data_IF_606249811789
#
_entry.id   IF_606249811789
#
_cell.length_a   1.000
_cell.length_b   1.000
_cell.length_c   1.000
_cell.angle_alpha   90.00
_cell.angle_beta   90.00
_cell.angle_gamma   90.00
#
_symmetry.space_group_name_H-M   'P 1'
#
loop_
_entity.id
_entity.type
_entity.pdbx_description
1 polymer ?
#
# COMPACT_ATOMS: atom_id res chain seq x y z
N UNK A 1 0.96 -22.07 -15.92
CA UNK A 1 1.40 -22.54 -14.57
C UNK A 1 -0.22 -21.99 -13.72
N UNK A 2 -0.64 -23.36 -12.70
CA UNK A 2 -2.02 -22.99 -12.36
C UNK A 2 -2.03 -21.93 -11.41
N UNK A 3 -3.12 -20.99 -10.94
CA UNK A 3 -3.03 -19.85 -9.73
C UNK A 3 -3.56 -20.68 -8.82
N UNK A 4 -3.41 -19.51 -7.63
CA UNK A 4 -3.50 -19.95 -6.12
C UNK A 4 -4.82 -20.06 -6.20
N UNK A 5 -5.64 -19.42 -6.73
CA UNK A 5 -7.41 -20.04 -6.86
C UNK A 5 -7.28 -21.39 -7.31
N UNK A 6 -6.48 -21.72 -8.40
CA UNK A 6 -6.81 -23.17 -9.24
C UNK A 6 -6.82 -24.02 -7.97
N UNK A 7 -5.04 -24.00 -7.18
CA UNK A 7 -5.17 -24.92 -6.36
C UNK A 7 -6.04 -25.14 -5.13
N UNK A 8 -6.49 -23.64 -4.72
CA UNK A 8 -7.26 -23.46 -3.62
C UNK A 8 -8.75 -24.47 -4.20
N UNK A 9 -9.17 -24.21 -5.19
CA UNK A 9 -10.54 -24.71 -5.97
C UNK A 9 -10.82 -26.24 -5.92
N UNK A 10 -8.55 -27.09 -6.10
CA UNK A 10 -8.68 -28.90 -6.30
C UNK A 10 -8.71 -29.20 -5.53
N UNK A 11 -8.35 -28.71 -4.12
CA UNK A 11 -7.71 -28.93 -2.53
C UNK A 11 -9.33 -29.22 -1.96
N UNK A 12 -10.01 -27.76 -2.40
CA UNK A 12 -11.40 -27.72 -1.73
C UNK A 12 -12.27 -28.76 -2.61
N UNK A 13 -12.26 -29.74 -3.94
CA UNK A 13 -13.05 -30.85 -4.22
C UNK A 13 -12.75 -32.12 -3.90
N UNK A 14 -11.03 -31.97 -4.00
CA UNK A 14 -10.68 -33.17 -2.70
C UNK A 14 -11.52 -33.13 -1.40
N UNK A 15 -11.32 -32.28 -0.60
CA UNK A 15 -12.13 -32.21 0.68
C UNK A 15 -14.00 -32.95 0.70
N UNK A 16 -14.50 -32.27 -0.26
CA UNK A 16 -15.74 -32.49 -0.27
C UNK A 16 -15.68 -34.35 -0.40
N UNK A 17 -14.54 -34.97 -0.86
CA UNK A 17 -15.12 -36.48 -1.32
C UNK A 17 -15.16 -37.17 0.13
N UNK A 18 -14.80 -36.68 1.34
CA UNK A 18 -14.69 -37.34 2.60
C UNK A 18 -16.17 -37.29 3.11
N UNK A 19 -16.42 -38.80 3.53
CA UNK A 19 -18.11 -38.83 3.68
C UNK A 19 -18.14 -37.88 5.02
N UNK A 20 -17.68 -37.18 5.68
CA UNK A 20 -17.77 -35.89 7.20
C UNK A 20 -17.48 -34.78 6.18
N UNK A 21 -18.71 -34.68 5.56
CA UNK A 21 -18.48 -33.15 4.89
C UNK A 21 -18.89 -32.03 5.73
N UNK A 22 -20.07 -31.99 6.64
CA UNK A 22 -20.72 -31.63 7.41
C UNK A 22 -19.58 -30.97 8.80
N UNK A 23 -17.85 -31.60 8.97
CA UNK A 23 -17.58 -31.63 9.72
C UNK A 23 -16.40 -30.11 9.16
N UNK A 24 -16.05 -30.54 7.99
CA UNK A 24 -15.40 -29.52 6.76
C UNK A 24 -16.12 -28.15 6.42
N UNK A 25 -17.51 -28.04 6.39
CA UNK A 25 -18.57 -27.22 6.02
C UNK A 25 -18.14 -26.32 7.74
N UNK A 26 -18.19 -26.74 9.15
CA UNK A 26 -18.81 -26.28 9.53
C UNK A 26 -16.75 -25.83 10.17
N UNK A 27 -15.98 -25.81 9.57
CA UNK A 27 -14.33 -25.86 9.34
C UNK A 27 -14.17 -24.54 8.58
N UNK A 28 -14.80 -24.68 7.66
CA UNK A 28 -14.99 -22.79 6.46
C UNK A 28 -15.80 -21.94 6.98
N UNK A 29 -16.74 -22.55 7.71
CA UNK A 29 -18.00 -21.29 8.42
C UNK A 29 -16.68 -19.94 9.70
N UNK A 30 -15.63 -21.36 10.16
CA UNK A 30 -14.84 -20.48 11.07
C UNK A 30 -13.82 -19.75 10.28
N UNK A 31 -13.71 -19.98 9.20
CA UNK A 31 -12.93 -18.81 8.70
C UNK A 31 -13.24 -17.58 8.73
N UNK A 32 -13.14 -16.66 9.31
CA UNK A 32 -13.33 -15.28 9.72
C UNK A 32 -13.65 -14.55 7.91
N UNK A 33 -14.44 -14.26 7.30
CA UNK A 33 -14.42 -13.42 6.38
C UNK A 33 -13.55 -11.98 7.02
N UNK A 34 -12.69 -12.14 6.84
CA UNK A 34 -11.88 -10.74 7.54
C UNK A 34 -11.92 -9.69 5.94
N UNK A 35 -12.98 -9.19 5.46
CA UNK A 35 -12.83 -8.18 4.26
C UNK A 35 -12.43 -7.02 5.29
N UNK A 36 -10.91 -6.60 5.21
CA UNK A 36 -10.45 -6.19 5.05
C UNK A 36 -10.59 -4.73 4.60
N UNK A 37 -11.87 -4.36 4.72
CA UNK A 37 -11.81 -2.87 4.49
C UNK A 37 -11.42 -1.91 5.27
N UNK A 38 -10.44 -0.93 4.50
CA UNK A 38 -9.82 -0.12 5.17
C UNK A 38 -10.81 1.03 5.64
N UNK A 39 -10.74 1.77 6.87
CA UNK A 39 -11.90 2.68 7.16
C UNK A 39 -12.06 3.63 6.96
N UNK A 40 -12.11 4.15 5.61
CA UNK A 40 -12.32 5.59 5.10
C UNK A 40 -12.20 6.81 6.13
N UNK A 41 -13.19 6.72 7.44
CA UNK A 41 -13.46 7.92 8.32
C UNK A 41 -12.41 7.76 9.42
N UNK A 42 -11.93 6.53 9.14
CA UNK A 42 -10.60 6.66 10.45
C UNK A 42 -9.27 6.93 9.53
N UNK A 43 -9.37 7.09 8.56
CA UNK A 43 -8.19 7.49 7.80
C UNK A 43 -8.23 8.99 7.62
N UNK A 44 -9.82 9.62 7.08
CA UNK A 44 -9.76 11.21 7.25
C UNK A 44 -9.70 11.80 8.93
N UNK A 45 -9.78 11.19 9.36
CA UNK A 45 -9.81 11.36 10.84
C UNK A 45 -8.51 11.43 11.22
N UNK A 46 -7.32 10.50 11.10
CA UNK A 46 -6.20 10.37 11.47
C UNK A 46 -5.15 11.87 10.86
N UNK A 47 -4.51 11.66 12.06
CA UNK A 47 -3.31 12.87 11.78
C UNK A 47 -2.17 12.42 11.41
N UNK A 48 -1.63 11.05 11.26
CA UNK A 48 -0.71 10.43 10.95
C UNK A 48 -1.00 9.33 9.73
N UNK A 49 -0.62 9.02 8.73
CA UNK A 49 -1.07 7.47 8.27
C UNK A 49 0.20 7.26 7.43
N UNK A 50 0.43 6.11 7.30
CA UNK A 50 1.43 4.82 6.35
C UNK A 50 1.24 4.85 5.01
N UNK A 51 1.98 4.84 3.93
CA UNK A 51 1.77 4.61 2.69
C UNK A 51 2.87 3.49 2.61
N UNK A 52 2.32 2.62 2.13
CA UNK A 52 2.77 0.94 1.52
C UNK A 52 3.22 1.11 0.31
N UNK A 53 4.40 1.42 -0.01
CA UNK A 53 5.01 1.19 -1.19
C UNK A 53 5.92 0.04 -1.72
N UNK A 54 5.65 -0.67 -3.14
CA UNK A 54 5.90 -1.96 -3.58
C UNK A 54 6.18 -1.36 -4.43
N UNK A 55 7.54 -1.63 -5.13
CA UNK A 55 8.11 -1.61 -6.82
C UNK A 55 7.33 -2.47 -7.51
N UNK A 56 6.74 -1.72 -8.56
CA UNK A 56 5.64 -2.58 -9.87
C UNK A 56 5.93 -2.02 -11.04
N UNK A 57 4.50 -2.43 -12.00
CA UNK A 57 4.33 -1.80 -13.23
C UNK A 57 3.92 -0.13 -12.81
N UNK A 58 3.17 0.03 -11.25
CA UNK A 58 2.40 1.39 -11.20
C UNK A 58 2.91 2.38 -10.25
N UNK A 59 3.78 1.27 -9.50
CA UNK A 59 4.64 1.92 -8.29
C UNK A 59 6.38 2.13 -8.77
N UNK A 60 7.35 3.11 -8.78
CA UNK A 60 8.78 3.39 -8.90
C UNK A 60 9.35 4.35 -8.03
N UNK A 61 10.67 3.96 -7.70
CA UNK A 61 11.33 5.45 -7.20
C UNK A 61 12.58 5.62 -7.81
N UNK A 62 12.49 6.82 -8.12
CA UNK A 62 13.82 7.49 -8.69
C UNK A 62 14.64 8.69 -7.98
N UNK A 63 15.88 7.97 -7.96
CA UNK A 63 17.20 8.57 -7.72
C UNK A 63 16.84 10.70 -7.75
N UNK A 64 16.54 11.08 -6.56
CA UNK A 64 16.72 12.93 -7.14
C UNK A 64 17.71 13.69 -6.83
N UNK A 65 18.39 14.13 -8.29
CA UNK A 65 19.75 14.50 -8.17
C UNK A 65 21.05 14.42 -7.65
N UNK A 66 22.02 13.97 -8.56
CA UNK A 66 23.16 13.96 -8.82
C UNK A 66 24.22 14.08 -7.07
N UNK A 67 23.31 15.30 -6.54
CA UNK A 67 24.18 15.92 -5.52
C UNK A 67 23.59 15.28 -3.91
N UNK A 68 22.51 14.42 -3.72
CA UNK A 68 22.22 13.66 -2.84
C UNK A 68 21.88 12.61 -3.07
N UNK A 69 23.12 11.52 -2.87
CA UNK A 69 22.34 9.81 -3.71
C UNK A 69 21.46 9.32 -2.96
N UNK A 70 20.96 9.98 -1.35
CA UNK A 70 20.12 9.05 -0.13
C UNK A 70 18.50 9.80 -0.48
N UNK A 71 18.10 10.57 -1.51
CA UNK A 71 17.04 11.06 -1.45
C UNK A 71 16.30 10.32 -2.88
N UNK A 72 15.34 9.57 -2.36
CA UNK A 72 14.21 9.10 -3.30
C UNK A 72 13.46 9.86 -3.37
N UNK A 73 12.90 9.85 -4.78
CA UNK A 73 11.03 10.49 -5.29
C UNK A 73 10.60 8.62 -5.47
N UNK A 74 9.38 8.67 -4.69
CA UNK A 74 8.41 7.55 -5.01
C UNK A 74 7.52 7.92 -5.52
N UNK A 75 6.91 7.13 -7.08
CA UNK A 75 5.81 7.55 -7.73
C UNK A 75 4.93 6.84 -7.72
N UNK A 76 3.28 7.24 -7.68
CA UNK A 76 2.39 6.16 -7.59
C UNK A 76 1.43 6.64 -8.93
N UNK A 77 1.10 5.88 -9.49
CA UNK A 77 1.14 6.44 -11.46
C UNK A 77 -1.13 5.56 -10.61
N UNK A 78 -1.88 6.70 -11.40
CA UNK A 78 -2.89 7.01 -11.01
C UNK A 78 -3.15 6.94 -12.63
N UNK A 79 -4.00 6.13 -13.21
CA UNK A 79 -4.69 5.94 -14.84
C UNK A 79 -6.07 7.06 -14.66
N UNK A 80 -5.60 7.50 -15.54
CA UNK A 80 -7.17 8.26 -15.54
C UNK A 80 -7.73 8.16 -17.58
N UNK A 81 -9.20 7.48 -17.68
CA UNK A 81 -9.86 7.86 -18.60
C UNK A 81 -9.32 6.74 -19.66
N UNK A 82 -8.16 5.91 -19.38
CA UNK A 82 -7.02 5.00 -20.10
C UNK A 82 -6.05 5.77 -21.18
N UNK A 83 -5.87 6.81 -20.76
CA UNK A 83 -5.02 7.87 -22.05
C UNK A 83 -3.96 9.12 -20.99
N UNK A 84 -3.86 8.84 -19.73
CA UNK A 84 -3.08 10.04 -19.35
C UNK A 84 -2.82 9.22 -18.28
N UNK A 85 -1.36 9.08 -17.70
CA UNK A 85 -0.74 8.40 -16.59
C UNK A 85 -0.39 10.13 -15.86
N UNK A 86 -1.35 10.12 -14.78
CA UNK A 86 -1.06 10.96 -14.02
C UNK A 86 -0.05 10.35 -12.33
N UNK A 87 0.83 11.09 -12.09
CA UNK A 87 1.46 10.69 -10.60
C UNK A 87 1.32 11.54 -9.53
N UNK A 88 1.33 10.57 -8.40
CA UNK A 88 1.26 11.41 -7.16
C UNK A 88 2.86 11.07 -6.41
N UNK A 89 3.50 12.00 -6.40
CA UNK A 89 4.63 11.60 -6.31
C UNK A 89 5.18 12.15 -4.48
N UNK A 90 6.15 11.41 -3.85
CA UNK A 90 5.82 11.53 -2.34
C UNK A 90 7.90 11.74 -2.46
N UNK A 91 7.84 12.70 -1.58
CA UNK A 91 9.52 12.73 -1.48
C UNK A 91 9.27 13.26 0.13
N UNK A 92 11.16 13.06 0.25
CA UNK A 92 11.36 12.95 1.41
C UNK A 92 11.23 14.40 1.70
N UNK A 93 10.91 14.54 3.39
CA UNK A 93 10.18 16.13 4.00
C UNK A 93 11.31 17.02 4.03
N UNK A 94 12.42 16.46 4.14
CA UNK A 94 13.50 17.41 4.14
C UNK A 94 14.50 16.56 3.39
N UNK A 95 15.29 17.63 2.54
CA UNK A 95 16.16 17.46 1.81
C UNK A 95 17.67 16.67 2.24
N UNK A 96 17.99 17.28 3.47
CA UNK A 96 19.31 16.79 4.16
C UNK A 96 19.17 15.44 5.12
N UNK A 97 18.17 15.76 5.92
CA UNK A 97 17.76 14.39 6.50
C UNK A 97 16.50 14.12 6.89
N UNK A 98 15.73 13.04 5.90
CA UNK A 98 14.47 12.80 6.27
C UNK A 98 14.35 11.70 7.88
N UNK A 99 13.50 12.19 8.33
CA UNK A 99 13.04 11.51 9.97
C UNK A 99 12.71 9.94 9.81
N UNK A 100 13.92 8.97 9.66
CA UNK A 100 13.52 8.01 9.98
C UNK A 100 13.15 7.16 11.30
N UNK A 101 12.46 6.22 11.15
CA UNK A 101 12.07 5.23 12.16
C UNK A 101 12.06 3.80 12.41
N UNK A 102 12.81 2.94 13.27
CA UNK A 102 12.31 1.46 12.97
C UNK A 102 11.28 1.21 13.74
N UNK A 103 10.16 0.42 13.10
CA UNK A 103 8.94 -0.23 14.40
C UNK A 103 9.38 -1.45 14.19
N UNK A 104 8.82 -2.70 15.09
CA UNK A 104 8.06 -3.89 15.08
C UNK A 104 7.72 -4.48 13.87
N UNK A 105 7.56 -5.27 13.28
CA UNK A 105 6.59 -5.89 12.63
C UNK A 105 5.54 -5.86 12.75
N UNK A 106 4.82 -6.22 14.02
CA UNK A 106 3.67 -6.45 14.42
C UNK A 106 2.85 -4.88 14.62
N UNK A 107 3.71 -4.13 14.14
CA UNK A 107 3.19 -2.15 13.73
C UNK A 107 2.31 -2.63 12.63
N UNK A 108 2.80 -3.17 11.61
CA UNK A 108 1.69 -3.70 10.45
C UNK A 108 0.18 -4.34 10.43
N UNK A 109 0.11 -4.94 11.84
CA UNK A 109 -1.38 -5.42 12.35
C UNK A 109 -1.96 -4.51 12.93
N UNK A 110 -1.25 -3.24 14.06
CA UNK A 110 -1.97 -3.01 15.10
C UNK A 110 -2.30 -1.39 14.33
N UNK A 111 -1.87 -1.00 13.06
CA UNK A 111 -1.73 0.29 12.34
C UNK A 111 -2.40 -0.08 11.06
N UNK A 112 -3.50 -1.42 10.57
CA UNK A 112 -3.45 -1.78 9.06
C UNK A 112 -4.77 -0.66 8.68
N UNK A 113 -5.61 -0.22 9.38
CA UNK A 113 -6.36 0.50 9.34
C UNK A 113 -6.11 2.14 8.77
N UNK A 114 -4.64 2.88 9.16
CA UNK A 114 -4.18 3.54 8.31
C UNK A 114 -2.65 3.45 7.14
N UNK A 115 -2.93 2.46 7.15
CA UNK A 115 -1.83 1.87 5.79
C UNK A 115 -2.51 2.02 4.82
N UNK A 116 -1.74 2.67 4.21
CA UNK A 116 -2.91 3.27 2.47
C UNK A 116 -1.88 1.89 1.66
N UNK A 117 -2.68 1.79 0.82
CA UNK A 117 -1.44 0.98 -0.76
C UNK A 117 -1.90 1.45 -1.76
N UNK A 118 -1.27 1.46 -3.04
CA UNK A 118 -1.77 1.74 -4.22
C UNK A 118 -3.27 1.33 -4.42
N UNK A 119 -3.89 -0.11 -4.28
CA UNK A 119 -4.89 -0.70 -4.38
C UNK A 119 -6.24 0.20 -3.72
N UNK A 120 -6.29 0.84 -2.64
CA UNK A 120 -6.77 1.25 -2.04
C UNK A 120 -6.64 3.19 -2.57
N UNK A 121 -5.55 3.53 -3.00
CA UNK A 121 -5.42 5.38 -3.61
C UNK A 121 -6.32 5.05 -4.96
N UNK A 122 -6.24 3.87 -5.67
CA UNK A 122 -6.94 4.23 -7.04
C UNK A 122 -8.36 3.88 -6.70
N UNK A 123 -8.98 3.91 -5.99
CA UNK A 123 -10.55 3.42 -5.56
C UNK A 123 -10.85 4.70 -6.07
N UNK A 124 -10.29 6.14 -5.31
CA UNK A 124 -10.79 7.37 -5.74
C UNK A 124 -10.02 7.90 -6.68
N UNK A 125 -10.13 9.29 -7.53
CA UNK A 125 -9.61 9.98 -8.30
C UNK A 125 -8.40 10.44 -7.46
N UNK A 126 -7.46 11.21 -8.42
CA UNK A 126 -6.43 11.77 -8.23
C UNK A 126 -6.34 13.00 -6.95
N UNK A 127 -7.29 13.95 -7.00
CA UNK A 127 -7.79 15.08 -6.48
C UNK A 127 -8.07 14.31 -4.91
N UNK A 128 -9.21 13.61 -5.04
CA UNK A 128 -9.30 13.10 -3.94
C UNK A 128 -8.50 12.10 -2.76
N UNK A 129 -7.76 11.78 -3.84
CA UNK A 129 -6.61 10.68 -2.89
C UNK A 129 -5.61 11.65 -2.34
N UNK A 130 -5.41 12.93 -3.30
CA UNK A 130 -4.46 13.99 -2.95
C UNK A 130 -4.96 14.95 -1.75
N UNK A 131 -6.03 15.65 -1.82
CA UNK A 131 -6.77 16.49 -0.80
C UNK A 131 -6.44 15.19 0.78
N UNK A 132 -7.02 13.56 0.53
CA UNK A 132 -7.23 12.81 1.54
C UNK A 132 -5.86 12.64 2.37
N UNK A 133 -4.79 12.47 1.64
CA UNK A 133 -3.09 12.72 2.08
C UNK A 133 -2.52 13.80 2.42
N UNK A 134 -2.96 14.82 1.67
CA UNK A 134 -2.20 16.95 1.41
C UNK A 134 -2.55 16.86 3.51
N UNK A 135 -4.22 16.87 3.63
CA UNK A 135 -4.62 17.09 4.85
C UNK A 135 -3.78 16.46 5.92
N UNK A 136 -2.73 16.05 5.94
CA UNK A 136 -2.31 14.97 7.14
C UNK A 136 -0.89 15.61 7.87
N UNK A 137 -0.88 15.49 9.04
CA UNK A 137 0.52 16.04 9.67
C UNK A 137 1.40 15.81 9.33
N UNK A 138 1.52 14.47 9.44
CA UNK A 138 2.29 13.71 8.78
C UNK A 138 2.28 12.38 8.33
N UNK A 139 3.07 12.09 7.19
CA UNK A 139 2.99 10.92 6.05
C UNK A 139 4.46 9.89 6.11
N UNK A 140 4.10 8.88 6.53
CA UNK A 140 5.30 8.04 6.67
C UNK A 140 5.46 7.00 5.23
N UNK A 141 6.38 6.91 4.65
CA UNK A 141 6.52 5.84 3.82
C UNK A 141 7.12 4.36 4.42
N UNK A 142 6.74 3.20 4.11
CA UNK A 142 7.06 2.09 4.12
C UNK A 142 7.40 1.38 2.79
N UNK A 143 8.92 1.38 2.66
CA UNK A 143 9.05 0.61 1.31
C UNK A 143 9.30 -0.88 1.55
N UNK A 144 8.87 -1.51 1.09
CA UNK A 144 8.61 -3.28 0.73
C UNK A 144 10.02 -3.71 0.77
N UNK A 145 11.24 -2.88 0.12
CA UNK A 145 12.31 -3.38 0.26
C UNK A 145 12.96 -3.93 1.78
N UNK A 146 12.72 -2.55 2.19
CA UNK A 146 13.37 -1.96 3.98
C UNK A 146 12.44 -2.87 5.22
N UNK A 147 11.46 -3.87 4.53
CA UNK A 147 10.85 -4.44 5.59
C UNK A 147 11.35 -5.55 5.79
N UNK A 148 11.76 -5.80 6.96
CA UNK A 148 12.93 -7.04 7.71
C UNK A 148 12.11 -8.09 8.07
N UNK A 149 12.40 -9.17 8.13
CA UNK A 149 11.61 -10.12 9.35
C UNK A 149 10.96 -9.99 10.63
N UNK A 150 11.57 -8.70 11.25
CA UNK A 150 11.42 -8.15 12.84
C UNK A 150 11.15 -6.92 12.57
N UNK A 151 11.46 -6.28 12.03
CA UNK A 151 11.46 -4.48 11.87
C UNK A 151 11.23 -3.67 10.12
N UNK A 152 10.32 -2.54 10.50
CA UNK A 152 10.08 -1.49 9.43
C UNK A 152 10.92 -0.63 9.55
N UNK A 153 11.05 0.07 8.34
CA UNK A 153 11.71 1.51 8.00
C UNK A 153 10.75 2.60 8.28
N UNK A 154 10.89 2.90 8.86
CA UNK A 154 9.52 4.26 7.84
C UNK A 154 10.26 5.66 7.25
N UNK A 155 10.08 5.83 6.85
CA UNK A 155 10.59 7.29 6.04
C UNK A 155 9.54 8.42 5.82
N UNK A 156 9.70 9.51 6.56
CA UNK A 156 8.64 10.69 6.37
C UNK A 156 8.84 11.36 5.86
N UNK A 157 7.57 11.46 4.76
CA UNK A 157 7.52 12.44 3.29
C UNK A 157 6.56 12.63 3.23
N UNK A 158 6.51 13.92 2.28
CA UNK A 158 5.78 14.75 1.97
C UNK A 158 5.32 14.50 0.06
N UNK A 159 3.88 14.82 0.46
CA UNK A 159 3.17 14.41 -0.89
C UNK A 159 3.24 15.70 -1.60
N UNK A 160 3.74 15.66 -2.85
CA UNK A 160 4.36 16.95 -3.77
C UNK A 160 3.19 16.93 -4.73
N UNK A 161 2.37 17.87 -5.31
CA UNK A 161 1.62 18.00 -5.96
C UNK A 161 1.71 17.02 -7.58
N UNK A 162 0.66 17.15 -8.07
CA UNK A 162 0.42 16.25 -9.45
C UNK A 162 1.02 16.55 -10.91
N UNK A 163 1.98 16.45 -11.30
CA UNK A 163 1.98 16.81 -12.19
C UNK A 163 1.30 15.95 -14.07
N UNK A 164 0.85 16.25 -14.73
CA UNK A 164 0.08 15.63 -15.99
C UNK A 164 1.75 15.40 -16.59
N UNK A 165 1.67 13.89 -17.01
CA UNK A 165 2.52 13.59 -18.38
C UNK A 165 1.70 13.00 -19.80
N UNK A 166 2.40 13.61 -20.56
CA UNK A 166 1.76 13.27 -22.13
C UNK A 166 2.37 11.70 -21.89
N UNK A 167 1.39 10.54 -22.07
CA UNK A 167 2.09 9.40 -22.96
C UNK A 167 2.64 9.41 -24.13
N UNK A 168 3.89 9.54 -24.38
CA UNK A 168 4.63 9.41 -25.53
C UNK A 168 4.34 8.01 -26.21
#
# INVERSE_FOLDING_TARGET
MPTINTIILVIFIYILKFKNMRIYLLLLLLIPFTNFSQDLEKIKMADTIYIYFKRDKNQYSLQNNSINLNNLNYYYTFEYAGKYRNYMTFMHHYSLSPKEKREKRSFLKKNKDYIITHDFLTKYDLAEATDLIGHKKRVYLMDYDDICWFSIKLVEVKVMGTWPQSIE
#
